data_IF_735369187085
#
_entry.id   IF_735369187085
#
_cell.length_a   1.000
_cell.length_b   1.000
_cell.length_c   1.000
_cell.angle_alpha   90.00
_cell.angle_beta   90.00
_cell.angle_gamma   90.00
#
_symmetry.space_group_name_H-M   'P 1'
#
loop_
_entity.id
_entity.type
_entity.pdbx_description
1 polymer ?
#
# COMPACT_ATOMS: atom_id res chain seq x y z
N UNK A 1 -4.18 -1.00 -5.86
CA UNK A 1 -4.86 -0.20 -5.21
C UNK A 1 -6.25 0.46 -5.76
N UNK A 2 -5.77 1.00 -6.93
CA UNK A 2 -7.05 1.85 -7.32
C UNK A 2 -8.20 0.90 -7.93
N UNK A 3 -8.26 -0.04 -8.51
CA UNK A 3 -9.48 -0.94 -8.55
C UNK A 3 -9.98 -1.54 -7.26
N UNK A 4 -9.47 -2.23 -6.34
CA UNK A 4 -10.08 -2.79 -5.15
C UNK A 4 -10.85 -1.59 -4.20
N UNK A 5 -10.00 -0.34 -4.43
CA UNK A 5 -10.71 0.55 -3.71
C UNK A 5 -12.36 1.03 -4.31
N UNK A 6 -12.08 0.91 -5.71
CA UNK A 6 -13.16 0.85 -6.62
C UNK A 6 -14.03 0.11 -6.23
N UNK A 7 -13.99 -1.30 -6.07
CA UNK A 7 -14.59 -2.41 -6.06
C UNK A 7 -15.28 -2.12 -5.00
N UNK A 8 -14.75 -2.08 -3.88
CA UNK A 8 -15.21 -1.56 -2.22
C UNK A 8 -16.12 -0.62 -2.32
N UNK A 9 -15.91 0.44 -3.09
CA UNK A 9 -16.96 1.49 -3.06
C UNK A 9 -18.19 1.33 -4.20
N UNK A 10 -18.41 0.27 -4.77
CA UNK A 10 -19.50 -0.27 -5.27
C UNK A 10 -20.24 -1.29 -4.79
N UNK A 11 -19.50 -2.31 -3.83
CA UNK A 11 -19.54 -2.98 -3.11
C UNK A 11 -20.59 -2.61 -1.92
N UNK A 12 -20.15 -1.41 -1.31
CA UNK A 12 -20.80 -0.43 -0.19
C UNK A 12 -22.07 0.09 -0.72
N UNK A 13 -21.73 0.31 -1.90
CA UNK A 13 -23.26 1.41 -2.22
C UNK A 13 -24.46 0.04 -3.33
N UNK A 14 -23.77 -1.42 -3.44
CA UNK A 14 -24.81 -2.14 -3.66
C UNK A 14 -25.10 -2.57 -1.97
N UNK A 15 -25.11 -2.12 -1.27
CA UNK A 15 -24.89 -2.25 0.30
C UNK A 15 -25.03 -4.08 1.03
N UNK A 16 -23.71 -4.43 -0.19
CA UNK A 16 -22.99 -5.87 -0.01
C UNK A 16 -22.11 -5.82 1.22
N UNK A 17 -21.76 -7.14 1.86
CA UNK A 17 -21.73 -6.93 3.47
C UNK A 17 -20.94 -8.36 3.87
N UNK A 18 -20.54 -9.03 2.52
CA UNK A 18 -20.00 -10.29 2.67
C UNK A 18 -18.32 -10.06 2.77
N UNK A 19 -17.72 -9.86 3.18
CA UNK A 19 -16.18 -9.87 3.50
C UNK A 19 -15.66 -10.93 2.63
N UNK A 20 -16.06 -12.21 2.89
CA UNK A 20 -15.00 -13.39 2.34
C UNK A 20 -15.78 -13.23 0.54
N UNK A 21 -16.80 -13.42 0.04
CA UNK A 21 -17.33 -13.02 -0.94
C UNK A 21 -16.54 -12.07 -1.46
N UNK A 22 -16.63 -10.70 -0.81
CA UNK A 22 -15.28 -9.36 -1.54
C UNK A 22 -13.99 -10.11 -1.32
N UNK A 23 -13.11 -10.61 -0.56
CA UNK A 23 -12.26 -11.30 -1.28
C UNK A 23 -11.78 -12.08 -1.71
N UNK A 24 -13.09 -12.46 -2.46
CA UNK A 24 -12.67 -13.44 -3.52
C UNK A 24 -12.51 -12.61 -4.91
N UNK A 25 -12.82 -11.51 -4.80
CA UNK A 25 -12.86 -10.66 -6.11
C UNK A 25 -11.21 -10.24 -6.46
N UNK A 26 -10.81 -9.71 -4.85
CA UNK A 26 -9.63 -9.60 -4.61
C UNK A 26 -9.18 -9.11 -2.73
N UNK A 27 -7.91 -9.82 -2.71
CA UNK A 27 -7.38 -9.64 -1.46
C UNK A 27 -7.45 -8.33 -1.30
N UNK A 28 -7.29 -7.27 -1.01
CA UNK A 28 -7.80 -5.64 -0.94
C UNK A 28 -8.82 -6.06 -0.82
N UNK A 29 -10.13 -6.34 -1.50
CA UNK A 29 -11.47 -5.91 -1.75
C UNK A 29 -12.40 -5.78 -0.29
N UNK A 30 -11.77 -6.72 0.34
CA UNK A 30 -12.26 -7.10 1.27
C UNK A 30 -12.32 -5.69 2.59
N UNK A 31 -11.36 -5.38 2.29
CA UNK A 31 -10.55 -4.39 3.43
C UNK A 31 -11.34 -3.00 2.62
N UNK A 32 -11.16 -2.91 1.51
CA UNK A 32 -11.54 -1.55 1.16
C UNK A 32 -13.43 -1.45 1.19
N UNK A 33 -14.29 -2.74 1.49
CA UNK A 33 -15.45 -2.74 1.79
C UNK A 33 -15.74 -2.11 3.06
N UNK A 34 -14.87 -3.25 4.37
CA UNK A 34 -14.96 -2.69 5.43
C UNK A 34 -14.38 -1.19 5.72
N UNK A 35 -12.97 -0.51 5.28
CA UNK A 35 -12.71 0.26 5.43
C UNK A 35 -11.58 0.81 6.85
N UNK A 36 -11.33 2.37 7.42
CA UNK A 36 -10.92 2.38 8.39
C UNK A 36 -9.18 1.85 8.60
N UNK A 37 -8.90 1.37 9.67
CA UNK A 37 -7.28 1.30 10.33
C UNK A 37 -7.90 -0.70 10.78
N UNK A 38 -7.14 -1.55 10.14
CA UNK A 38 -7.18 -2.74 10.49
C UNK A 38 -6.12 -3.83 10.73
N UNK A 39 -5.96 -4.65 11.04
CA UNK A 39 -4.58 -6.03 10.83
C UNK A 39 -5.79 -6.73 9.73
N UNK A 40 -5.00 -6.95 8.71
CA UNK A 40 -5.12 -8.04 7.28
C UNK A 40 -4.32 -9.26 7.27
N UNK A 41 -4.92 -10.48 7.40
CA UNK A 41 -4.35 -11.52 7.37
C UNK A 41 -5.18 -12.87 6.63
N UNK A 42 -4.46 -13.84 6.30
CA UNK A 42 -4.95 -14.56 5.19
C UNK A 42 -4.64 -14.63 4.02
N UNK A 43 -5.32 -14.48 2.89
CA UNK A 43 -5.42 -13.79 1.60
C UNK A 43 -6.03 -12.72 1.65
N UNK A 44 -6.52 -12.01 2.78
CA UNK A 44 -7.29 -10.62 2.97
C UNK A 44 -8.60 -10.82 3.24
N UNK A 45 -8.94 -12.06 3.60
CA UNK A 45 -10.53 -12.28 3.71
C UNK A 45 -10.83 -12.23 6.00
N UNK A 46 -9.00 -11.85 6.55
CA UNK A 46 -9.55 -12.32 7.56
C UNK A 46 -9.19 -10.82 8.64
N UNK A 47 -9.82 -9.66 8.65
CA UNK A 47 -9.63 -8.63 8.97
C UNK A 47 -10.41 -7.96 10.22
N UNK A 48 -9.19 -7.50 10.94
CA UNK A 48 -9.22 -7.25 12.35
C UNK A 48 -9.30 -5.52 12.30
N UNK A 49 -10.54 -4.87 12.73
CA UNK A 49 -10.88 -3.66 12.79
C UNK A 49 -9.40 -2.79 13.93
N UNK A 50 -9.04 -1.75 13.67
CA UNK A 50 -8.64 -1.45 14.76
C UNK A 50 -8.75 0.13 15.07
N UNK A 51 -8.43 0.78 15.98
CA UNK A 51 -8.69 2.23 16.30
C UNK A 51 -8.40 2.91 15.37
N UNK A 52 -8.98 4.08 15.04
CA UNK A 52 -8.89 5.08 13.86
C UNK A 52 -7.43 6.24 14.22
N UNK A 53 -6.63 6.59 13.47
CA UNK A 53 -5.32 7.08 13.97
C UNK A 53 -5.41 8.34 13.04
N UNK A 54 -5.36 9.60 12.89
CA UNK A 54 -5.24 10.59 12.61
C UNK A 54 -3.45 10.21 12.03
N UNK A 55 -3.64 10.16 10.96
CA UNK A 55 -2.14 10.35 10.72
C UNK A 55 -2.40 11.16 8.76
N UNK A 56 -1.43 11.25 8.76
CA UNK A 56 -0.84 12.50 6.94
C UNK A 56 0.39 11.83 6.69
N UNK A 57 0.40 11.39 5.36
CA UNK A 57 1.52 11.16 4.28
C UNK A 57 1.52 12.09 3.33
N UNK A 58 2.88 12.13 2.81
CA UNK A 58 3.25 12.34 1.49
C UNK A 58 3.68 11.27 0.96
N UNK A 59 3.14 11.21 -0.25
CA UNK A 59 3.31 9.75 -0.96
C UNK A 59 4.26 10.58 -2.55
N UNK A 60 4.84 9.58 -2.93
CA UNK A 60 5.62 10.60 -4.23
C UNK A 60 5.78 8.97 -5.20
N UNK A 61 4.52 9.19 -6.08
CA UNK A 61 4.08 7.52 -7.28
C UNK A 61 5.27 8.10 -7.99
N UNK A 62 6.44 7.13 -8.55
CA UNK A 62 7.13 7.17 -10.29
C UNK A 62 5.62 7.08 -10.88
N UNK A 63 6.51 7.48 -12.53
CA UNK A 63 5.55 7.54 -13.72
C UNK A 63 5.38 5.66 -14.20
N UNK A 64 6.08 4.59 -13.62
CA UNK A 64 5.82 3.27 -13.59
C UNK A 64 5.12 2.46 -12.66
N UNK A 65 4.88 1.75 -12.84
CA UNK A 65 4.53 0.24 -12.18
C UNK A 65 5.32 -0.86 -11.96
N UNK A 66 4.61 -1.70 -10.16
CA UNK A 66 5.70 -2.73 -10.55
C UNK A 66 4.73 -3.81 -10.71
N UNK A 67 5.08 -4.98 -11.46
CA UNK A 67 4.16 -5.71 -11.39
C UNK A 67 4.46 -7.02 -10.32
N UNK A 68 3.22 -6.98 -9.23
CA UNK A 68 2.93 -7.52 -8.28
C UNK A 68 3.35 -9.11 -7.97
N UNK A 69 2.65 -9.69 -9.08
CA UNK A 69 3.17 -11.07 -9.69
C UNK A 69 5.02 -11.36 -9.47
N UNK A 70 5.86 -10.47 -10.18
CA UNK A 70 7.12 -10.76 -10.99
C UNK A 70 7.80 -10.34 -8.81
N UNK A 71 6.98 -9.12 -8.52
CA UNK A 71 8.03 -9.18 -7.05
C UNK A 71 7.75 -9.65 -6.04
N UNK A 72 6.71 -10.52 -5.91
CA UNK A 72 6.19 -11.81 -5.01
C UNK A 72 7.20 -12.88 -5.86
N UNK A 73 7.39 -12.86 -6.78
CA UNK A 73 8.56 -13.86 -7.63
C UNK A 73 9.40 -14.17 -7.05
N UNK A 74 10.23 -13.33 -7.25
CA UNK A 74 11.36 -12.80 -6.78
C UNK A 74 11.34 -12.58 -5.42
N UNK A 75 10.34 -12.32 -4.43
CA UNK A 75 10.91 -12.12 -2.95
C UNK A 75 10.60 -13.92 -2.72
N UNK A 76 10.13 -15.14 -3.20
CA UNK A 76 9.88 -15.73 -2.47
C UNK A 76 11.61 -16.57 -3.37
N UNK A 77 12.16 -16.05 -4.58
CA UNK A 77 13.51 -16.69 -5.16
C UNK A 77 14.44 -16.18 -3.92
N UNK A 78 14.40 -15.18 -3.77
CA UNK A 78 15.31 -14.66 -2.01
C UNK A 78 15.29 -15.78 -1.20
N UNK A 79 14.66 -15.92 -1.01
CA UNK A 79 14.14 -16.68 0.28
C UNK A 79 13.32 -16.47 1.60
N UNK A 80 12.60 -15.28 0.91
CA UNK A 80 11.19 -14.50 1.89
C UNK A 80 12.38 -13.50 2.61
N UNK A 81 13.09 -12.32 2.54
CA UNK A 81 14.02 -11.44 3.22
C UNK A 81 12.76 -10.43 3.58
N UNK A 82 13.20 -10.15 5.13
CA UNK A 82 12.40 -9.00 6.13
C UNK A 82 13.57 -7.93 5.27
N UNK A 83 11.93 -7.16 5.31
CA UNK A 83 12.62 -5.88 5.13
C UNK A 83 12.97 -4.46 6.35
N UNK A 84 14.02 -3.69 6.24
CA UNK A 84 14.35 -3.37 7.25
C UNK A 84 13.28 -1.95 7.67
N UNK A 85 12.68 -1.22 6.53
CA UNK A 85 11.62 0.02 7.25
C UNK A 85 9.83 -0.70 6.87
N UNK A 86 9.60 -2.28 7.86
CA UNK A 86 8.58 -2.59 7.90
C UNK A 86 7.63 -2.75 6.41
N UNK A 87 8.54 -2.85 5.28
CA UNK A 87 7.58 -4.01 4.16
C UNK A 87 8.69 -4.96 3.39
N UNK A 88 8.56 -6.22 3.76
CA UNK A 88 9.07 -7.67 3.43
C UNK A 88 9.16 -7.71 2.01
N UNK A 89 8.60 -6.77 1.06
CA UNK A 89 8.42 -7.05 -0.25
C UNK A 89 9.74 -5.97 -1.51
N UNK A 90 9.75 -4.67 -0.43
CA UNK A 90 10.94 -3.86 -0.70
C UNK A 90 12.19 -3.91 -1.47
N UNK A 91 13.12 -5.12 -0.68
CA UNK A 91 14.58 -5.85 -1.51
C UNK A 91 13.74 -6.47 -2.76
N UNK A 92 13.11 -7.12 -2.86
CA UNK A 92 12.52 -7.83 -4.47
C UNK A 92 12.25 -6.45 -5.18
N UNK A 93 11.14 -5.87 -4.82
CA UNK A 93 10.37 -4.63 -5.37
C UNK A 93 12.06 -3.98 -6.25
N UNK A 94 12.62 -3.74 -5.12
CA UNK A 94 14.14 -2.84 -6.42
C UNK A 94 15.29 -4.09 -6.69
N UNK A 95 14.57 -5.15 -6.44
CA UNK A 95 15.66 -6.47 -7.40
C UNK A 95 14.78 -6.27 -8.61
N UNK A 96 13.73 -6.27 -8.98
CA UNK A 96 12.77 -6.37 -10.49
C UNK A 96 12.82 -4.89 -11.05
N UNK A 97 12.38 -3.95 -10.26
CA UNK A 97 12.68 -2.82 -10.58
C UNK A 97 13.46 -1.41 -10.13
N UNK A 98 14.88 -1.65 -10.32
CA UNK A 98 15.99 -0.78 -9.39
C UNK A 98 15.78 0.52 -9.58
N UNK A 99 14.96 1.07 -10.49
CA UNK A 99 15.13 2.44 -11.16
C UNK A 99 14.13 3.28 -9.60
N UNK A 100 13.25 1.85 -9.05
CA UNK A 100 12.43 2.71 -7.57
C UNK A 100 13.34 3.41 -6.65
N UNK A 101 14.98 2.94 -6.25
CA UNK A 101 15.73 3.58 -5.49
C UNK A 101 15.16 5.09 -5.98
N UNK A 102 15.61 5.86 -7.20
CA UNK A 102 15.79 7.16 -7.47
C UNK A 102 14.95 7.55 -6.92
N UNK A 103 13.71 7.30 -6.39
CA UNK A 103 12.36 8.30 -6.06
C UNK A 103 12.80 7.69 -4.64
N UNK A 104 13.18 6.48 -3.99
CA UNK A 104 12.67 6.50 -2.65
C UNK A 104 13.98 7.63 -2.16
N UNK A 105 15.18 7.55 -2.98
CA UNK A 105 16.37 8.51 -2.40
C UNK A 105 15.72 10.08 -2.62
N UNK A 106 15.40 10.26 -3.78
CA UNK A 106 14.41 11.51 -3.70
C UNK A 106 13.57 11.89 -3.07
N UNK A 107 12.49 11.59 -2.65
CA UNK A 107 11.65 11.42 -1.45
C UNK A 107 12.31 11.85 0.21
N UNK A 108 13.12 11.00 0.28
CA UNK A 108 14.21 10.71 1.43
C UNK A 108 14.63 12.09 1.19
N UNK A 109 15.31 12.79 0.25
CA UNK A 109 16.32 14.00 0.04
C UNK A 109 14.88 15.26 0.53
N UNK A 110 14.28 15.67 0.07
CA UNK A 110 13.21 15.90 0.84
C UNK A 110 12.65 16.35 1.59
N UNK A 111 12.50 15.92 2.58
CA UNK A 111 11.88 15.33 3.71
C UNK A 111 12.69 14.80 4.86
N UNK A 112 13.92 14.71 4.64
CA UNK A 112 14.78 13.96 5.96
C UNK A 112 14.48 12.66 6.33
N UNK A 113 13.35 11.86 6.03
CA UNK A 113 13.02 11.18 6.49
C UNK A 113 13.27 9.80 5.29
N UNK A 114 13.04 8.44 6.21
CA UNK A 114 13.60 7.12 5.76
C UNK A 114 12.08 6.80 4.44
N UNK A 115 11.75 7.06 3.58
CA UNK A 115 10.22 6.22 2.62
C UNK A 115 10.27 4.86 3.12
N UNK A 116 8.80 4.71 2.83
CA UNK A 116 8.61 3.33 2.96
C UNK A 116 7.94 2.81 1.36
N UNK A 117 8.48 1.74 0.93
CA UNK A 117 7.62 1.39 0.03
C UNK A 117 6.07 0.52 0.18
N UNK A 118 5.21 1.62 -0.29
CA UNK A 118 3.48 0.38 -0.31
C UNK A 118 3.41 -0.26 -1.23
N UNK A 119 3.45 -1.55 -0.30
CA UNK A 119 2.91 -3.31 -1.26
C UNK A 119 4.21 -3.37 -1.80
N UNK A 120 3.81 -3.73 -2.85
CA UNK A 120 5.10 -4.16 -3.93
C UNK A 120 5.46 -3.15 -4.98
N UNK A 121 5.10 -1.88 -4.71
CA UNK A 121 5.30 -0.82 -5.08
C UNK A 121 4.29 -0.10 -6.82
N UNK A 122 4.72 0.67 -6.70
CA UNK A 122 5.91 1.85 -7.37
C UNK A 122 5.98 2.91 -6.43
N UNK A 123 4.76 3.51 -5.48
CA UNK A 123 4.63 4.20 -4.77
C UNK A 123 5.41 4.16 -3.38
N UNK A 124 6.18 5.16 -3.19
CA UNK A 124 6.68 5.56 -1.66
C UNK A 124 6.11 7.07 -0.84
N UNK A 125 6.29 6.56 0.60
CA UNK A 125 6.11 7.54 1.37
C UNK A 125 6.39 7.66 2.57
N UNK A 126 6.26 8.52 3.35
CA UNK A 126 7.25 9.10 4.74
C UNK A 126 5.53 9.68 5.38
N UNK A 127 5.49 9.53 6.77
CA UNK A 127 4.44 10.08 7.54
C UNK A 127 4.93 11.89 7.76
N UNK A 128 3.64 12.30 7.89
CA UNK A 128 4.04 13.57 7.68
C UNK A 128 3.75 14.68 6.53
N UNK A 129 3.00 15.74 6.26
CA UNK A 129 2.99 16.75 5.47
C UNK A 129 3.99 17.54 4.61
N UNK A 130 4.85 16.88 3.60
CA UNK A 130 5.98 17.67 3.02
C UNK A 130 5.47 17.96 1.25
N UNK A 131 4.73 18.86 1.07
CA UNK A 131 4.51 19.38 -0.16
C UNK A 131 5.48 19.63 -1.49
N UNK A 132 5.54 19.45 -2.01
CA UNK A 132 6.68 19.86 -3.40
C UNK A 132 6.25 19.13 -4.62
N UNK A 133 6.63 19.58 -5.89
CA UNK A 133 6.74 18.88 -6.90
C UNK A 133 6.76 17.50 -6.89
N UNK A 134 5.64 16.66 -7.79
CA UNK A 134 5.01 15.20 -7.97
C UNK A 134 4.86 14.48 -6.66
N UNK A 135 4.58 15.41 -5.69
CA UNK A 135 4.32 15.05 -4.26
C UNK A 135 2.59 15.03 -3.98
N UNK A 136 2.23 14.36 -3.35
CA UNK A 136 0.54 14.43 -2.64
C UNK A 136 0.85 13.94 -1.23
N UNK A 137 -0.15 15.36 -0.83
CA UNK A 137 -0.15 15.13 0.75
C UNK A 137 -1.44 14.46 1.00
N UNK A 138 -1.67 12.94 1.67
CA UNK A 138 -3.21 13.16 1.76
C UNK A 138 -3.46 12.69 3.54
N UNK A 139 -4.37 12.38 3.84
CA UNK A 139 -4.81 12.59 5.66
C UNK A 139 -5.88 11.16 5.38
N UNK A 140 -5.33 10.34 6.63
CA UNK A 140 -6.89 9.38 7.02
C UNK A 140 -7.73 9.81 7.48
N UNK A 141 -8.70 9.52 6.85
CA UNK A 141 -10.24 9.87 7.27
C UNK A 141 -10.84 8.29 8.34
N UNK A 142 -12.05 8.81 9.07
CA UNK A 142 -12.04 7.97 9.79
C UNK A 142 -13.09 6.79 8.84
N UNK A 143 -14.14 5.66 9.19
CA UNK A 143 -14.94 5.21 8.53
C UNK A 143 -16.24 5.99 9.16
N UNK A 144 -17.45 6.13 7.81
CA UNK A 144 -18.47 6.80 7.70
C UNK A 144 -19.54 5.69 8.67
#
# INVERSE_FOLDING_TARGET
GGGSADAGAVLRWAEFDDEIAAASIGADVAFCLVGGRARVTGVGELIEPLPFEQRTYTLLTPPFGCSTPAVYAAWDAMGGPKGEYGNDLEPAALQVAPQLSTWRDELAAATGQHPCLAGSGSTWFVEGAFPGPGRLVASTVPVF
#
